data_IF_560575057148
#
_entry.id   IF_560575057148
#
_cell.length_a   1.000
_cell.length_b   1.000
_cell.length_c   1.000
_cell.angle_alpha   90.00
_cell.angle_beta   90.00
_cell.angle_gamma   90.00
#
_symmetry.space_group_name_H-M   'P 1'
#
loop_
_entity.id
_entity.type
_entity.pdbx_description
1 polymer ?
#
# COMPACT_ATOMS: atom_id res chain seq x y z
N UNK A 1 -13.49 -7.77 -16.83
CA UNK A 1 -12.22 -7.32 -15.45
C UNK A 1 -11.78 -8.36 -15.36
N UNK A 2 -10.34 -8.07 -15.77
CA UNK A 2 -9.32 -9.79 -15.05
C UNK A 2 -9.27 -9.63 -13.54
N UNK A 3 -8.98 -11.12 -13.07
CA UNK A 3 -9.50 -11.44 -11.77
C UNK A 3 -8.38 -10.48 -11.02
N UNK A 4 -8.45 -10.09 -10.15
CA UNK A 4 -7.77 -9.59 -9.03
C UNK A 4 -6.78 -10.43 -8.61
N UNK A 5 -6.08 -9.98 -9.15
CA UNK A 5 -4.30 -10.24 -8.37
C UNK A 5 -4.43 -9.98 -6.99
N UNK A 6 -5.22 -10.71 -6.14
CA UNK A 6 -5.04 -10.36 -4.99
C UNK A 6 -3.25 -10.98 -3.78
N UNK A 7 -3.19 -9.85 -3.97
CA UNK A 7 -1.28 -10.44 -3.03
C UNK A 7 -1.53 -10.03 -1.73
N UNK A 8 -0.48 -10.79 -0.83
CA UNK A 8 -0.54 -10.50 0.39
C UNK A 8 0.59 -9.40 0.97
N UNK A 9 0.07 -8.18 1.60
CA UNK A 9 0.76 -7.46 1.82
C UNK A 9 2.10 -7.93 2.41
N UNK A 10 3.19 -7.28 2.55
CA UNK A 10 4.05 -7.43 3.43
C UNK A 10 4.27 -7.84 5.29
N UNK A 11 2.95 -6.94 5.79
CA UNK A 11 2.53 -7.36 7.02
C UNK A 11 2.03 -8.53 6.90
N UNK A 12 1.28 -9.32 6.43
CA UNK A 12 0.53 -10.32 6.03
C UNK A 12 1.66 -11.33 5.99
N UNK A 13 2.64 -10.96 5.22
CA UNK A 13 4.01 -12.36 5.10
C UNK A 13 4.91 -12.12 6.19
N UNK A 14 4.95 -11.37 6.93
CA UNK A 14 5.68 -11.09 8.32
C UNK A 14 5.15 -11.63 9.40
N UNK A 15 3.79 -11.40 9.64
CA UNK A 15 2.83 -12.20 10.86
C UNK A 15 2.82 -13.53 10.21
N UNK A 16 2.25 -14.04 8.85
CA UNK A 16 2.84 -15.76 9.01
C UNK A 16 4.25 -16.41 8.86
N UNK A 17 5.63 -15.46 8.90
CA UNK A 17 6.89 -15.74 9.55
C UNK A 17 7.11 -15.68 10.59
N UNK A 18 6.09 -14.82 11.71
CA UNK A 18 6.01 -14.99 13.04
C UNK A 18 5.48 -16.20 13.57
N UNK A 19 4.68 -17.02 12.98
CA UNK A 19 3.45 -17.99 13.24
C UNK A 19 3.99 -19.72 12.69
N UNK A 20 5.26 -19.12 11.89
CA UNK A 20 5.94 -20.18 11.77
C UNK A 20 6.85 -20.68 12.84
N UNK A 21 7.79 -19.23 13.62
CA UNK A 21 8.68 -19.39 14.29
C UNK A 21 7.95 -19.61 15.57
N UNK A 22 6.52 -19.52 15.58
CA UNK A 22 5.92 -19.76 17.15
C UNK A 22 5.96 -21.27 17.02
N UNK A 23 5.82 -21.62 16.01
CA UNK A 23 5.57 -23.18 15.76
C UNK A 23 6.47 -24.20 17.14
N UNK A 24 7.84 -23.58 16.88
CA UNK A 24 8.80 -24.01 18.09
C UNK A 24 8.31 -24.17 19.44
N UNK A 25 7.86 -22.60 19.98
CA UNK A 25 7.97 -22.57 21.09
C UNK A 25 6.44 -23.33 21.44
N UNK A 26 5.70 -23.23 20.60
CA UNK A 26 4.06 -24.58 20.68
C UNK A 26 4.88 -26.38 20.66
N UNK A 27 5.78 -26.40 19.94
CA UNK A 27 6.06 -27.90 20.30
C UNK A 27 7.12 -28.10 21.65
N UNK A 28 7.64 -27.21 22.30
CA UNK A 28 8.26 -26.85 23.56
C UNK A 28 7.30 -27.07 25.10
N UNK A 29 6.32 -26.61 24.59
CA UNK A 29 5.07 -25.87 25.67
C UNK A 29 4.21 -27.48 25.25
N UNK A 30 3.53 -28.26 24.29
CA UNK A 30 2.72 -29.40 24.31
C UNK A 30 2.61 -29.43 22.68
N UNK A 31 3.36 -30.58 22.62
CA UNK A 31 2.90 -31.46 21.41
C UNK A 31 1.90 -31.77 20.69
N UNK A 32 0.56 -31.80 21.82
CA UNK A 32 -0.40 -32.52 21.16
C UNK A 32 -1.08 -31.15 20.51
N UNK A 33 -0.97 -30.07 20.69
CA UNK A 33 -1.18 -28.56 20.23
C UNK A 33 -1.17 -29.03 18.84
N UNK A 34 0.06 -28.90 18.30
CA UNK A 34 0.88 -29.21 17.40
C UNK A 34 -0.44 -29.24 16.02
N UNK A 35 -1.13 -30.59 16.86
CA UNK A 35 -2.18 -31.29 16.46
C UNK A 35 -3.60 -30.50 15.21
N UNK A 36 -3.66 -29.69 16.32
CA UNK A 36 -4.48 -28.25 15.79
C UNK A 36 -4.20 -27.47 15.01
N UNK A 37 -2.22 -27.18 15.53
CA UNK A 37 -2.05 -25.58 15.22
C UNK A 37 -1.60 -25.81 13.88
N UNK A 38 -1.01 -26.75 13.28
CA UNK A 38 -0.33 -26.84 11.63
C UNK A 38 -1.82 -26.90 10.67
N UNK A 39 -2.90 -27.31 11.04
CA UNK A 39 -3.96 -27.70 10.21
C UNK A 39 -4.34 -26.27 10.17
N UNK A 40 -4.32 -25.15 11.33
CA UNK A 40 -4.37 -23.53 11.24
C UNK A 40 -3.45 -23.16 10.50
N UNK A 41 -2.27 -23.22 10.17
CA UNK A 41 -1.47 -22.69 9.42
C UNK A 41 -1.63 -23.11 7.90
N UNK A 42 -1.99 -24.35 7.63
CA UNK A 42 -2.22 -24.75 6.19
C UNK A 42 -3.11 -24.00 5.61
N UNK A 43 -4.25 -23.64 6.91
CA UNK A 43 -5.67 -23.03 6.27
C UNK A 43 -5.06 -21.42 5.79
N UNK A 44 -4.05 -20.80 6.75
CA UNK A 44 -3.76 -19.49 6.66
C UNK A 44 -2.82 -19.33 5.40
N UNK A 45 -2.14 -20.85 4.92
CA UNK A 45 -1.43 -20.12 4.05
C UNK A 45 -1.94 -20.44 2.71
N UNK A 46 -3.22 -21.31 2.34
CA UNK A 46 -3.49 -21.72 1.24
C UNK A 46 -5.18 -21.75 1.16
N UNK A 47 -5.88 -21.26 2.42
CA UNK A 47 -7.38 -21.50 2.28
C UNK A 47 -7.59 -19.83 2.46
N UNK A 48 -6.94 -18.83 3.26
CA UNK A 48 -6.79 -17.87 3.64
C UNK A 48 -7.26 -16.72 2.29
N UNK A 49 -6.79 -16.73 1.29
CA UNK A 49 -6.94 -16.39 0.23
C UNK A 49 -7.84 -16.82 -0.38
N UNK A 50 -8.20 -17.99 -0.82
CA UNK A 50 -9.79 -18.25 -1.23
C UNK A 50 -10.65 -17.51 -0.59
N UNK A 51 -10.49 -18.00 0.49
CA UNK A 51 -11.77 -17.50 1.32
C UNK A 51 -12.05 -15.81 1.73
N UNK A 52 -11.07 -15.18 1.32
CA UNK A 52 -10.71 -13.79 1.35
C UNK A 52 -11.59 -13.18 0.07
N UNK A 53 -11.08 -13.53 -1.16
CA UNK A 53 -11.33 -13.23 -2.21
C UNK A 53 -13.29 -14.08 -2.73
N UNK A 54 -13.49 -15.16 -2.37
CA UNK A 54 -15.21 -15.33 -1.99
C UNK A 54 -15.71 -14.67 -1.18
N UNK A 55 -15.27 -14.20 0.07
CA UNK A 55 -16.23 -13.83 0.76
C UNK A 55 -16.23 -11.41 0.07
N UNK A 56 -15.42 -11.46 -0.28
CA UNK A 56 -15.54 -9.92 -1.21
C UNK A 56 -14.07 -8.91 -0.18
N UNK A 57 -14.11 -9.80 1.05
CA UNK A 57 -13.34 -9.01 2.36
C UNK A 57 -12.08 -8.17 1.59
N UNK A 58 -11.31 -9.33 0.22
CA UNK A 58 -10.12 -8.60 -0.43
C UNK A 58 -10.12 -7.50 -1.04
N UNK A 59 -11.16 -7.21 -1.63
CA UNK A 59 -11.76 -5.53 -2.00
C UNK A 59 -12.13 -4.45 -1.12
N UNK A 60 -12.75 -4.87 -0.15
CA UNK A 60 -12.95 -3.87 0.97
C UNK A 60 -12.10 -3.43 1.72
N UNK A 61 -11.01 -4.63 1.98
CA UNK A 61 -9.80 -3.97 2.59
C UNK A 61 -8.76 -3.35 1.72
N UNK A 62 -8.84 -3.56 0.51
CA UNK A 62 -7.73 -2.98 -0.55
C UNK A 62 -8.57 -1.46 -0.57
N UNK A 63 -10.01 -1.27 -0.35
CA UNK A 63 -10.36 0.16 -1.24
C UNK A 63 -10.39 0.98 0.63
N UNK A 64 -10.61 0.05 1.82
CA UNK A 64 -9.90 1.10 2.57
C UNK A 64 -8.73 1.49 2.73
N UNK A 65 -7.96 0.51 2.34
CA UNK A 65 -5.86 0.93 1.95
C UNK A 65 -5.85 2.08 1.49
N UNK A 66 -6.41 1.54 0.09
CA UNK A 66 -6.27 2.86 -1.17
C UNK A 66 -6.90 4.35 0.06
N UNK A 67 -7.49 4.58 0.23
CA UNK A 67 -8.50 5.75 0.96
C UNK A 67 -7.40 6.76 2.12
N UNK A 68 -6.78 5.28 3.15
CA UNK A 68 -5.25 5.81 3.49
C UNK A 68 -4.16 6.18 3.05
N UNK A 69 -4.03 5.29 2.05
CA UNK A 69 -2.53 5.78 1.29
C UNK A 69 -3.05 7.08 0.14
N UNK A 70 -4.40 7.36 -0.13
CA UNK A 70 -4.43 8.87 -0.62
C UNK A 70 -4.42 9.94 0.04
N UNK A 71 -4.81 9.70 1.28
CA UNK A 71 -4.63 10.74 2.26
C UNK A 71 -3.14 10.97 2.95
N UNK A 72 -2.19 10.51 2.65
CA UNK A 72 -0.94 10.40 3.40
C UNK A 72 -0.19 11.14 2.24
N UNK A 73 -0.78 10.43 0.94
CA UNK A 73 0.00 10.78 -0.43
C UNK A 73 0.00 12.40 -0.90
N UNK A 74 -1.66 12.67 -0.44
CA UNK A 74 -2.53 14.23 -0.67
C UNK A 74 -1.18 14.98 0.47
N UNK A 75 -1.03 14.73 1.76
CA UNK A 75 -0.23 15.42 2.59
C UNK A 75 1.03 15.80 2.17
N UNK A 76 1.59 14.47 1.56
CA UNK A 76 2.83 14.60 1.29
C UNK A 76 2.82 15.34 0.05
N UNK A 77 2.24 15.74 -1.18
CA UNK A 77 1.83 16.47 -2.04
C UNK A 77 2.19 17.72 -1.63
N UNK A 78 0.96 18.39 -0.88
CA UNK A 78 0.73 19.64 -0.38
C UNK A 78 2.01 20.04 0.40
N UNK A 79 2.82 19.26 1.04
CA UNK A 79 4.38 19.03 1.71
C UNK A 79 5.28 19.78 0.41
N UNK A 80 5.22 18.52 -0.74
CA UNK A 80 6.31 18.96 -1.94
C UNK A 80 5.89 20.20 -2.82
N UNK A 81 4.84 20.64 -2.64
CA UNK A 81 4.30 21.83 -3.57
C UNK A 81 4.56 23.47 -2.45
N UNK A 82 4.52 23.08 -1.32
CA UNK A 82 4.72 24.27 -0.10
C UNK A 82 6.34 24.67 -0.03
N UNK A 83 6.86 23.61 -0.43
CA UNK A 83 8.69 23.65 -0.37
C UNK A 83 9.06 24.14 -1.66
N UNK A 84 8.40 23.82 -2.25
CA UNK A 84 8.45 24.14 -3.54
C UNK A 84 7.76 25.72 -4.79
N UNK A 85 7.21 26.24 -4.02
CA UNK A 85 6.41 27.57 -4.22
C UNK A 85 7.34 28.43 -4.62
N UNK A 86 8.64 28.41 -4.00
CA UNK A 86 9.44 29.93 -4.50
C UNK A 86 9.60 29.68 -5.65
N UNK A 87 10.56 28.45 -5.73
CA UNK A 87 10.80 28.01 -6.85
C UNK A 87 9.78 27.64 -8.35
N UNK A 88 9.07 27.44 -8.17
CA UNK A 88 7.72 27.54 -9.04
C UNK A 88 7.31 28.98 -9.24
N UNK A 89 7.28 29.99 -8.36
CA UNK A 89 6.99 31.23 -8.51
C UNK A 89 8.26 31.73 -9.40
N UNK A 90 9.25 31.55 -9.03
CA UNK A 90 10.47 32.59 -9.80
C UNK A 90 10.67 31.55 -11.46
N UNK A 91 10.34 30.43 -11.64
CA UNK A 91 10.19 29.77 -12.88
C UNK A 91 9.01 30.52 -13.75
N UNK A 92 7.56 30.63 -12.67
CA UNK A 92 6.45 31.23 -13.72
C UNK A 92 6.90 32.91 -14.26
N UNK A 93 7.23 33.42 -13.31
CA UNK A 93 7.96 34.78 -13.55
C UNK A 93 8.53 34.78 -14.81
N UNK A 94 10.19 33.92 -14.84
CA UNK A 94 10.20 33.66 -16.19
C UNK A 94 10.17 33.89 -17.46
N UNK A 95 9.13 32.29 -17.48
CA UNK A 95 8.46 31.79 -18.73
C UNK A 95 7.36 33.46 -19.10
N UNK A 96 7.14 34.35 -18.26
CA UNK A 96 5.85 35.55 -18.62
C UNK A 96 7.03 36.24 -19.24
N UNK A 97 8.06 36.32 -18.15
CA UNK A 97 8.98 37.35 -19.12
C UNK A 97 9.61 37.00 -20.69
N UNK A 98 10.07 35.64 -20.35
CA UNK A 98 9.89 34.87 -22.11
C UNK A 98 8.96 35.59 -23.37
N UNK A 99 7.70 34.69 -22.59
CA UNK A 99 6.74 35.08 -23.29
C UNK A 99 6.56 36.53 -23.82
N UNK A 100 6.30 37.39 -22.82
CA UNK A 100 6.42 39.02 -22.82
C UNK A 100 7.41 39.50 -24.14
N UNK A 101 8.92 38.95 -24.11
CA UNK A 101 10.09 39.03 -25.40
C UNK A 101 9.22 38.50 -26.18
N UNK A 102 9.00 37.34 -26.83
CA UNK A 102 8.39 36.40 -27.81
C UNK A 102 7.18 37.47 -28.33
N UNK A 103 6.47 38.29 -27.49
CA UNK A 103 5.02 38.46 -28.00
C UNK A 103 5.42 39.29 -29.45
N UNK A 104 4.76 39.37 -30.61
CA UNK A 104 4.56 40.12 -31.24
C UNK A 104 4.37 41.69 -31.49
N UNK A 105 5.02 42.98 -31.57
CA UNK A 105 5.01 44.32 -31.59
C UNK A 105 3.45 44.32 -32.56
N UNK A 106 2.56 44.56 -31.81
CA UNK A 106 1.71 45.12 -32.77
C UNK A 106 1.56 46.04 -33.22
N UNK A 107 2.12 46.36 -34.86
CA UNK A 107 2.35 47.55 -35.34
C UNK A 107 1.21 48.26 -35.51
#
# INVERSE_FOLDING_TARGET
>A
MNKSDFDYGPIAIGIFKALLWLTLVVVAINVYLLVIYVPFLLFLAFGLKPFLIKTGLAATYQGYSAQRADKANEKLRKAYYARNAETLDKRNKHLEDMRKKMAPKVK
#
